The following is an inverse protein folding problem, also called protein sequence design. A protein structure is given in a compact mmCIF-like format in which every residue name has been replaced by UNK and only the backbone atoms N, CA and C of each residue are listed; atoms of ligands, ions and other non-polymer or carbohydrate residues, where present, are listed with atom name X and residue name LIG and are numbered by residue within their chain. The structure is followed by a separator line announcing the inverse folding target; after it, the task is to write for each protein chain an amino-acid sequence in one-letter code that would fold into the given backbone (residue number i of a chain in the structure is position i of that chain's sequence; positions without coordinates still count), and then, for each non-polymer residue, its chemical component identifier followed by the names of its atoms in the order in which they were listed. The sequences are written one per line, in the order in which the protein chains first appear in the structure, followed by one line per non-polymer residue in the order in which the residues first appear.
data_IF_577047582359
#
_entry.id   IF_577047582359
#
_cell.length_a   1.000
_cell.length_b   1.000
_cell.length_c   1.000
_cell.angle_alpha   90.00
_cell.angle_beta   90.00
_cell.angle_gamma   90.00
#
_symmetry.space_group_name_H-M   'P 1'
#
loop_
_entity.id
_entity.type
_entity.pdbx_description
1 polymer ?
#
# COMPACT_ATOMS: atom_id res chain seq x y z
N UNK A 1 27.40 -39.16 -60.26
CA UNK A 1 28.32 -40.27 -59.49
C UNK A 1 29.17 -39.42 -58.66
N UNK A 2 28.96 -39.24 -57.55
CA UNK A 2 29.51 -40.00 -56.04
C UNK A 2 30.96 -39.74 -56.26
N UNK A 3 31.82 -39.38 -55.21
CA UNK A 3 31.75 -39.14 -53.75
C UNK A 3 33.15 -38.34 -53.21
N UNK A 4 33.43 -37.74 -52.62
CA UNK A 4 32.78 -37.47 -51.37
C UNK A 4 33.92 -37.12 -50.01
N UNK A 5 34.05 -36.64 -48.68
CA UNK A 5 34.22 -36.73 -47.68
C UNK A 5 35.58 -36.24 -47.41
N UNK A 6 36.09 -35.46 -47.08
CA UNK A 6 35.88 -35.43 -45.17
C UNK A 6 37.35 -34.54 -44.90
N UNK A 7 37.67 -34.02 -43.62
CA UNK A 7 38.97 -33.73 -43.33
C UNK A 7 39.21 -32.40 -43.09
N UNK A 8 39.15 -31.35 -42.29
CA UNK A 8 39.66 -31.32 -41.14
C UNK A 8 40.55 -30.08 -41.05
N UNK A 9 40.27 -28.82 -40.12
CA UNK A 9 41.29 -27.82 -39.14
C UNK A 9 42.72 -27.41 -40.38
N UNK A 10 41.87 -26.22 -40.31
CA UNK A 10 42.80 -25.23 -40.33
C UNK A 10 42.56 -23.86 -39.72
N UNK A 11 42.96 -23.49 -38.35
CA UNK A 11 42.59 -22.36 -37.51
C UNK A 11 43.19 -21.00 -38.38
N UNK A 12 42.46 -20.02 -38.94
CA UNK A 12 43.16 -18.82 -39.06
C UNK A 12 41.85 -17.72 -37.54
N UNK A 13 42.81 -17.19 -37.01
CA UNK A 13 42.23 -15.74 -36.71
C UNK A 13 42.08 -14.64 -37.74
N UNK A 14 40.91 -14.12 -38.00
CA UNK A 14 40.71 -12.61 -38.59
C UNK A 14 39.30 -12.25 -38.28
N UNK A 15 39.71 -11.20 -37.38
CA UNK A 15 39.38 -10.30 -36.61
C UNK A 15 38.77 -9.23 -37.89
N UNK A 16 37.46 -9.27 -37.86
CA UNK A 16 36.75 -8.07 -38.66
C UNK A 16 35.30 -7.75 -38.44
N UNK A 17 35.06 -6.81 -37.60
CA UNK A 17 34.16 -5.79 -37.71
C UNK A 17 32.81 -5.91 -37.72
N UNK A 18 31.67 -6.56 -36.89
CA UNK A 18 30.30 -5.79 -36.91
C UNK A 18 29.50 -6.07 -37.74
N UNK A 19 28.24 -6.54 -37.85
CA UNK A 19 27.08 -5.97 -37.78
C UNK A 19 26.07 -7.33 -37.31
N UNK A 20 25.95 -7.37 -35.86
CA UNK A 20 24.74 -8.80 -35.49
C UNK A 20 23.75 -7.50 -35.29
N UNK A 21 22.68 -7.17 -35.73
CA UNK A 21 21.30 -7.10 -35.39
C UNK A 21 20.99 -7.69 -34.51
N UNK A 22 20.86 -7.33 -33.00
CA UNK A 22 20.26 -7.92 -31.93
C UNK A 22 18.67 -8.13 -32.24
N UNK A 23 18.57 -9.48 -32.61
CA UNK A 23 17.07 -10.30 -32.73
C UNK A 23 16.76 -10.24 -30.98
N UNK A 24 16.01 -9.00 -30.65
CA UNK A 24 15.70 -8.59 -28.84
C UNK A 24 14.55 -10.12 -29.45
N UNK A 25 14.64 -10.79 -28.39
CA UNK A 25 14.18 -11.87 -28.24
C UNK A 25 12.77 -11.39 -26.96
N UNK A 26 11.73 -10.28 -27.44
CA UNK A 26 11.24 -9.57 -26.51
C UNK A 26 10.13 -11.08 -25.72
N UNK A 27 10.98 -11.66 -24.41
CA UNK A 27 10.10 -12.43 -23.76
C UNK A 27 9.30 -11.50 -23.13
N UNK A 28 7.85 -12.01 -23.36
CA UNK A 28 6.95 -11.11 -22.27
C UNK A 28 7.05 -10.99 -21.11
N UNK A 29 7.73 -9.89 -20.62
CA UNK A 29 7.60 -9.89 -18.95
C UNK A 29 6.00 -10.28 -18.63
N UNK A 30 5.55 -11.38 -17.83
CA UNK A 30 4.39 -11.13 -17.46
C UNK A 30 4.46 -10.07 -16.40
N UNK A 31 3.70 -9.00 -17.20
CA UNK A 31 2.88 -8.02 -15.79
C UNK A 31 1.99 -8.60 -14.95
N UNK A 32 2.17 -9.03 -14.07
CA UNK A 32 1.69 -9.31 -13.20
C UNK A 32 1.05 -8.06 -13.18
N UNK A 33 -0.45 -8.00 -13.60
CA UNK A 33 -1.39 -7.05 -13.03
C UNK A 33 -1.67 -7.08 -11.75
N UNK A 34 -0.23 -6.22 -11.22
CA UNK A 34 -1.23 -5.69 -9.83
C UNK A 34 -1.86 -4.30 -9.52
N UNK A 35 -2.98 -5.62 -9.77
CA UNK A 35 -4.95 -4.61 -9.75
C UNK A 35 -4.57 -4.11 -8.57
N UNK A 36 -3.69 -2.67 -8.31
CA UNK A 36 -3.97 -1.82 -7.14
C UNK A 36 -5.31 -1.17 -7.73
N UNK A 37 -5.58 -0.44 -6.44
CA UNK A 37 -7.00 0.55 -6.12
C UNK A 37 -6.95 1.56 -5.22
N UNK A 38 -7.31 2.64 -4.82
CA UNK A 38 -7.18 3.39 -4.25
C UNK A 38 -8.06 3.75 -3.14
N UNK A 39 -7.38 3.84 -1.63
CA UNK A 39 -8.39 4.27 -0.40
C UNK A 39 -8.46 5.12 0.02
N UNK A 40 -9.16 6.13 -0.73
CA UNK A 40 -9.29 7.46 0.18
C UNK A 40 -9.61 7.52 1.76
N UNK A 41 -9.04 8.33 2.47
CA UNK A 41 -9.89 8.17 4.01
C UNK A 41 -9.72 9.65 4.55
N UNK A 42 -10.36 10.00 5.47
CA UNK A 42 -10.33 10.75 6.67
C UNK A 42 -10.41 10.37 7.85
N UNK A 43 -9.53 10.38 8.63
CA UNK A 43 -9.41 10.22 10.26
C UNK A 43 -9.31 11.65 11.08
N UNK A 44 -10.63 11.74 12.28
CA UNK A 44 -10.73 12.54 12.69
C UNK A 44 -10.29 12.31 14.37
N UNK A 45 -9.85 13.15 15.06
CA UNK A 45 -9.60 12.45 16.61
C UNK A 45 -11.25 13.77 17.85
N UNK A 46 -11.79 12.77 18.76
CA UNK A 46 -13.14 12.74 19.57
C UNK A 46 -12.57 14.17 20.01
N UNK A 47 -10.87 14.17 20.64
CA UNK A 47 -10.66 15.19 21.59
C UNK A 47 -10.38 16.40 20.78
N UNK A 48 -10.42 16.92 19.51
CA UNK A 48 -10.39 17.50 18.91
C UNK A 48 -8.85 18.52 18.31
N UNK A 49 -8.26 17.18 18.45
CA UNK A 49 -6.52 16.89 18.04
C UNK A 49 -6.44 17.05 16.28
N UNK A 50 -5.48 16.83 15.75
CA UNK A 50 -5.62 16.25 14.61
C UNK A 50 -4.75 14.85 15.00
N UNK A 51 -4.84 13.41 14.47
CA UNK A 51 -4.57 12.57 14.04
C UNK A 51 -2.90 12.96 13.72
N UNK A 52 -2.23 12.18 14.99
CA UNK A 52 -0.66 12.61 14.65
C UNK A 52 0.57 11.70 14.25
N UNK A 53 -0.42 10.62 14.00
CA UNK A 53 0.15 9.12 13.06
C UNK A 53 -0.77 8.69 13.17
N UNK A 54 -0.58 8.29 11.32
CA UNK A 54 -1.79 7.34 10.66
C UNK A 54 -0.86 6.28 10.20
N UNK A 55 -1.61 5.14 10.64
CA UNK A 55 -1.04 3.75 9.59
C UNK A 55 -2.11 3.19 9.27
N UNK A 56 -1.82 2.52 7.99
CA UNK A 56 -2.37 1.57 7.21
C UNK A 56 -2.06 -0.11 6.86
N UNK A 57 -3.36 -0.89 7.41
CA UNK A 57 -3.00 -1.90 6.99
C UNK A 57 -4.08 -2.49 6.08
N UNK A 58 -4.07 -2.89 4.78
CA UNK A 58 -5.25 -3.41 4.00
C UNK A 58 -4.49 -4.36 2.89
N UNK A 59 -4.63 -5.54 2.55
CA UNK A 59 -5.77 -6.30 3.74
C UNK A 59 -5.20 -6.34 5.07
N UNK A 60 -6.18 -6.30 5.96
CA UNK A 60 -5.61 -6.23 7.51
C UNK A 60 -4.56 -6.89 8.05
N UNK A 61 -4.15 -7.88 7.29
CA UNK A 61 -2.60 -8.92 8.00
C UNK A 61 -1.58 -8.59 6.91
N UNK A 62 -1.77 -7.09 6.24
CA UNK A 62 -0.38 -6.91 5.33
C UNK A 62 0.63 -5.97 5.93
N UNK A 63 0.46 -5.87 7.37
CA UNK A 63 1.05 -5.02 7.86
C UNK A 63 1.20 -3.41 8.15
N UNK A 64 1.23 -2.89 9.09
CA UNK A 64 1.08 -1.35 9.42
C UNK A 64 1.89 -0.91 8.21
N UNK A 65 1.73 -0.01 7.49
CA UNK A 65 2.52 1.11 6.38
C UNK A 65 1.53 2.47 6.76
N UNK A 66 2.19 3.23 6.76
CA UNK A 66 1.97 5.02 6.73
C UNK A 66 1.28 5.44 5.94
N UNK A 67 0.35 5.94 6.10
CA UNK A 67 -0.83 6.58 5.39
C UNK A 67 0.24 7.70 4.10
N UNK A 68 -0.42 7.14 2.75
CA UNK A 68 0.10 8.53 2.34
C UNK A 68 -0.46 9.93 1.75
N UNK A 69 0.01 10.48 1.42
CA UNK A 69 -0.58 11.72 0.84
C UNK A 69 -1.14 12.52 1.97
N UNK A 70 -0.86 12.57 2.91
CA UNK A 70 -1.83 13.03 4.50
C UNK A 70 -1.98 14.77 4.20
N UNK A 71 -3.08 15.07 4.04
CA UNK A 71 -3.73 16.61 4.10
C UNK A 71 -4.79 16.88 5.35
N UNK A 72 -3.61 18.00 5.76
CA UNK A 72 -5.05 18.11 6.79
C UNK A 72 -6.11 19.46 6.52
N UNK A 73 -6.98 18.90 7.42
CA UNK A 73 -8.82 19.82 6.95
C UNK A 73 -8.75 20.61 8.39
N UNK A 74 -8.35 21.89 8.69
CA UNK A 74 -8.39 22.80 9.44
C UNK A 74 -10.10 23.01 9.88
N UNK A 75 -10.95 23.19 9.45
CA UNK A 75 -12.48 22.99 9.37
C UNK A 75 -13.12 22.06 10.23
N UNK A 76 -12.15 21.10 10.20
CA UNK A 76 -13.18 19.75 10.86
C UNK A 76 -11.89 18.99 11.99
N UNK A 77 -10.60 19.58 11.99
CA UNK A 77 -9.38 18.61 12.51
C UNK A 77 -9.46 17.15 12.01
N UNK A 78 -9.24 17.57 10.62
CA UNK A 78 -9.55 16.33 9.87
C UNK A 78 -7.73 15.92 9.58
N UNK A 79 -7.30 14.56 9.22
CA UNK A 79 -6.60 13.86 8.15
C UNK A 79 -7.24 13.72 7.29
N UNK A 80 -6.88 14.00 5.58
CA UNK A 80 -7.27 13.22 4.61
C UNK A 80 -5.99 12.58 4.28
N UNK A 81 -6.15 11.64 3.77
CA UNK A 81 -5.36 10.31 3.00
C UNK A 81 -5.37 9.70 2.07
N UNK A 82 -4.43 9.20 1.10
CA UNK A 82 -4.82 8.10 0.04
C UNK A 82 -3.86 7.27 -0.19
N UNK A 83 -4.26 5.38 0.15
CA UNK A 83 -3.53 4.67 0.21
C UNK A 83 -3.49 3.94 -0.99
N UNK A 84 -2.71 3.46 -2.08
CA UNK A 84 -2.30 2.10 -3.05
C UNK A 84 -2.82 1.13 -2.04
N UNK A 85 -3.71 0.27 -2.50
CA UNK A 85 -4.32 -1.11 -1.83
C UNK A 85 -4.39 -1.91 -2.71
N UNK A 86 -4.19 -3.38 -2.46
CA UNK A 86 -4.16 -4.18 -3.58
C UNK A 86 -6.14 -4.44 -4.02
N UNK A 87 -6.66 -4.63 -5.02
CA UNK A 87 -7.56 -4.59 -5.60
C UNK A 87 -8.75 -5.79 -4.91
N UNK A 88 -7.84 -6.59 -4.36
CA UNK A 88 -8.46 -7.93 -3.52
C UNK A 88 -8.59 -7.68 -2.05
N UNK A 89 -7.65 -6.67 -1.53
CA UNK A 89 -8.04 -6.55 -0.69
C UNK A 89 -9.64 -6.64 0.55
N UNK A 90 -10.52 -7.34 1.04
CA UNK A 90 -11.36 -7.00 1.65
C UNK A 90 -11.30 -6.48 2.71
N UNK A 91 -10.73 -6.00 3.58
CA UNK A 91 -10.33 -5.33 4.74
C UNK A 91 -9.52 -4.37 4.76
N UNK A 92 -9.76 -3.00 5.46
CA UNK A 92 -8.61 -2.53 6.13
C UNK A 92 -8.57 -2.39 7.40
N UNK A 93 -7.64 -1.85 8.02
CA UNK A 93 -7.37 -1.48 9.58
C UNK A 93 -6.41 0.11 9.60
N UNK A 94 -7.26 1.63 10.01
CA UNK A 94 -6.41 2.35 10.64
C UNK A 94 -6.28 2.41 12.03
N UNK A 95 -4.83 2.73 11.92
CA UNK A 95 -4.21 2.85 13.20
C UNK A 95 -3.88 4.66 13.10
N UNK A 96 -4.63 5.10 14.42
CA UNK A 96 -4.03 6.57 14.34
C UNK A 96 -3.76 7.19 15.61
N UNK A 97 -2.78 7.75 16.16
CA UNK A 97 -2.99 8.73 17.58
C UNK A 97 -3.86 10.08 17.51
N UNK A 98 -4.44 9.75 18.91
CA UNK A 98 -4.99 11.35 19.05
C UNK A 98 -4.89 11.11 20.21
N UNK A 99 -4.14 12.71 20.23
CA UNK A 99 -3.38 13.28 21.37
C UNK A 99 -2.63 14.10 21.09
N UNK A 100 -1.80 15.31 21.72
CA UNK A 100 -0.91 15.96 21.53
C UNK A 100 0.57 15.18 22.05
N UNK A 101 1.51 15.69 22.67
CA UNK A 101 2.84 14.97 23.03
C UNK A 101 2.74 14.69 24.47
N UNK A 102 1.78 13.75 24.71
CA UNK A 102 1.29 12.56 26.26
C UNK A 102 2.40 11.80 25.95
N UNK A 103 2.92 11.77 26.63
CA UNK A 103 4.09 9.93 26.76
C UNK A 103 2.65 8.84 26.77
N UNK A 104 2.61 8.47 25.78
CA UNK A 104 1.39 7.43 25.36
C UNK A 104 2.12 6.01 25.64
N UNK A 105 1.67 5.29 26.76
CA UNK A 105 2.72 3.53 26.52
C UNK A 105 1.26 3.30 25.34
N UNK A 106 2.07 2.67 24.28
CA UNK A 106 1.10 2.67 22.75
C UNK A 106 0.06 0.95 23.46
N UNK A 107 -1.15 1.64 23.65
CA UNK A 107 -1.90 0.47 23.64
C UNK A 107 -2.68 0.69 22.30
N UNK A 108 -2.68 -0.16 21.30
CA UNK A 108 -3.67 0.11 20.26
C UNK A 108 -4.86 -0.69 20.00
N UNK A 109 -5.64 -0.18 19.95
CA UNK A 109 -6.74 -0.69 19.20
C UNK A 109 -7.33 -0.54 17.60
N UNK A 110 -8.10 -1.44 17.10
CA UNK A 110 -8.07 -1.61 15.38
C UNK A 110 -9.46 -1.53 15.08
N UNK A 111 -9.84 -1.05 14.09
CA UNK A 111 -11.28 -1.47 14.47
C UNK A 111 -11.50 -1.65 12.71
N UNK A 112 -11.69 -2.93 12.12
CA UNK A 112 -11.78 -2.80 10.49
C UNK A 112 -12.70 -2.14 9.70
N UNK A 113 -12.33 -1.84 8.35
CA UNK A 113 -13.25 -1.36 7.51
C UNK A 113 -13.43 -2.37 6.76
N UNK A 114 -14.79 -3.22 6.50
CA UNK A 114 -15.01 -4.05 5.56
C UNK A 114 -15.02 -3.52 4.00
N UNK A 115 -14.02 -3.76 2.62
CA UNK A 115 -14.04 -3.10 1.58
C UNK A 115 -14.43 -4.23 0.58
N UNK A 116 -15.29 -3.57 -0.36
CA UNK A 116 -16.09 -4.45 -1.46
C UNK A 116 -15.07 -4.62 -2.21
N UNK A 117 -14.89 -5.97 -2.86
CA UNK A 117 -13.90 -6.46 -4.00
C UNK A 117 -14.24 -5.75 -5.10
N UNK A 118 -13.26 -5.67 -6.26
CA UNK A 118 -13.56 -4.95 -7.52
C UNK A 118 -14.13 -3.28 -7.57
N UNK A 119 -14.09 -2.91 -6.77
CA UNK A 119 -14.11 -1.32 -6.64
C UNK A 119 -12.77 -0.27 -7.00
N UNK A 120 -12.81 0.53 -7.57
CA UNK A 120 -12.14 1.50 -8.15
C UNK A 120 -11.58 2.21 -6.91
N UNK A 121 -12.56 3.02 -6.50
CA UNK A 121 -12.22 3.65 -4.92
C UNK A 121 -13.01 3.46 -4.02
N UNK A 122 -12.04 3.24 -2.95
CA UNK A 122 -12.92 3.26 -1.71
C UNK A 122 -12.55 4.44 -0.18
N UNK A 123 -13.71 5.22 -0.49
CA UNK A 123 -13.76 6.20 0.81
C UNK A 123 -14.24 6.09 2.03
N UNK A 124 -13.04 6.35 3.07
CA UNK A 124 -13.70 5.73 4.37
C UNK A 124 -13.63 6.97 5.66
N UNK A 125 -14.44 6.98 6.29
CA UNK A 125 -14.12 7.76 7.27
C UNK A 125 -14.13 7.33 8.37
N UNK A 126 -12.86 7.62 9.51
CA UNK A 126 -12.49 7.28 10.75
C UNK A 126 -12.60 8.49 11.63
N UNK A 127 -13.37 7.82 12.73
CA UNK A 127 -13.27 8.97 14.14
C UNK A 127 -12.35 7.63 15.10
N UNK A 128 -11.55 8.77 15.54
CA UNK A 128 -10.55 8.22 16.83
C UNK A 128 -11.07 8.49 17.88
N UNK A 129 -10.55 8.31 19.44
CA UNK A 129 -11.10 8.06 20.10
C UNK A 129 -9.47 8.03 21.02
N UNK A 130 -9.63 8.39 22.47
CA UNK A 130 -8.71 8.35 23.55
C UNK A 130 -9.61 8.08 24.95
N UNK A 131 -9.34 6.84 25.57
CA UNK A 131 -9.64 6.92 26.88
C UNK A 131 -8.59 6.13 27.65
N UNK A 132 -8.88 6.30 29.22
CA UNK A 132 -7.95 6.18 30.14
C UNK A 132 -8.92 4.08 30.83
N UNK A 133 -7.70 3.62 30.56
CA UNK A 133 -8.27 1.84 31.03
C UNK A 133 -7.50 2.17 32.53
N UNK A 134 -8.10 1.81 33.82
CA UNK A 134 -7.64 1.46 35.06
C UNK A 134 -7.71 -0.16 35.42
N UNK A 135 -7.09 -0.49 36.34
CA UNK A 135 -5.83 0.55 36.09
C UNK A 135 -4.53 0.27 34.57
N UNK A 136 -4.41 0.91 34.02
CA UNK A 136 -3.59 0.84 32.69
C UNK A 136 -3.29 2.02 32.11
N UNK A 137 -2.90 2.09 30.89
CA UNK A 137 -2.39 3.45 29.68
C UNK A 137 -3.59 4.05 29.63
N UNK A 138 -3.28 4.92 28.76
CA UNK A 138 -4.46 4.94 27.92
C UNK A 138 -4.67 4.22 26.63
N UNK A 139 -5.64 4.40 26.11
CA UNK A 139 -6.00 3.26 24.84
C UNK A 139 -6.81 4.13 23.75
N UNK A 140 -5.87 4.67 22.38
CA UNK A 140 -6.49 4.91 21.46
C UNK A 140 -7.11 3.80 20.21
N UNK A 141 -8.66 4.52 19.86
CA UNK A 141 -9.26 3.53 19.22
C UNK A 141 -10.14 4.35 17.90
N UNK A 142 -9.70 3.77 16.73
CA UNK A 142 -10.63 4.34 15.52
C UNK A 142 -11.90 3.41 14.81
N UNK A 143 -12.74 4.18 14.79
CA UNK A 143 -13.96 3.02 14.58
C UNK A 143 -14.20 3.92 12.85
N UNK A 144 -14.54 2.91 12.31
CA UNK A 144 -14.89 3.14 10.81
C UNK A 144 -16.39 4.08 10.63
N UNK A 145 -16.37 5.24 10.57
CA UNK A 145 -17.71 6.24 10.76
C UNK A 145 -18.99 5.72 9.64
N UNK A 146 -18.15 6.11 8.42
CA UNK A 146 -18.65 5.58 7.19
C UNK A 146 -18.03 5.00 6.15
N UNK A 147 -18.61 4.20 5.23
CA UNK A 147 -17.85 3.59 3.84
C UNK A 147 -17.99 3.97 2.54
N UNK A 148 -17.84 4.39 1.48
CA UNK A 148 -18.43 4.30 0.69
C UNK A 148 -17.90 4.26 -0.87
N UNK A 149 -17.87 3.69 -1.92
CA UNK A 149 -17.48 2.90 -3.28
C UNK A 149 -17.98 3.88 -4.36
N UNK A 150 -17.13 3.98 -5.08
CA UNK A 150 -17.20 4.00 -6.63
C UNK A 150 -16.16 3.73 -7.33
#
# INVERSE_FOLDING_TARGET
MTAGRLLRRGMVFGSALMTTAALIVSIPQSATATTTRVLQGSATCTDGWYPSSLQIAAPVNSGYTAAQNQVAVPATHAIQFTNTISSTATSARLDARCGGFFGENAYFSYVPANLTPGTTTVNVTWQCSRFPVYPGPYVHKCDAASVTYS
#
